data_IF_661498485655
#
_entry.id   IF_661498485655
#
_cell.length_a   1.000
_cell.length_b   1.000
_cell.length_c   1.000
_cell.angle_alpha   90.00
_cell.angle_beta   90.00
_cell.angle_gamma   90.00
#
_symmetry.space_group_name_H-M   'P 1'
#
loop_
_entity.id
_entity.type
_entity.pdbx_description
1 polymer ?
#
# COMPACT_ATOMS: atom_id res chain seq x y z
N UNK A 1 10.22 -12.57 -1.57
CA UNK A 1 9.04 -12.80 -0.38
C UNK A 1 9.48 -12.64 1.01
N UNK A 2 9.92 -14.23 1.43
CA UNK A 2 10.44 -14.81 2.92
C UNK A 2 11.92 -14.26 3.19
N UNK A 3 12.31 -14.15 2.33
CA UNK A 3 13.60 -13.72 2.36
C UNK A 3 14.28 -12.29 2.71
N UNK A 4 12.98 -11.04 1.79
CA UNK A 4 12.83 -9.66 2.02
C UNK A 4 12.01 -9.62 3.40
N UNK A 5 11.25 -10.04 3.28
CA UNK A 5 10.35 -9.55 4.76
C UNK A 5 10.97 -10.70 6.15
N UNK A 6 11.68 -11.77 6.15
CA UNK A 6 12.58 -11.91 7.05
C UNK A 6 12.62 -10.96 8.88
N UNK A 7 12.03 -11.95 9.51
CA UNK A 7 11.95 -10.55 10.80
C UNK A 7 11.26 -9.70 10.82
N UNK A 8 10.20 -9.41 9.90
CA UNK A 8 9.56 -8.27 10.15
C UNK A 8 7.94 -9.17 10.27
N UNK A 9 7.28 -9.11 11.38
CA UNK A 9 6.12 -9.84 11.89
C UNK A 9 5.26 -9.21 10.69
N UNK A 10 4.39 -9.64 9.74
CA UNK A 10 3.60 -8.97 8.79
C UNK A 10 2.34 -9.15 8.65
N UNK A 11 1.73 -9.71 10.58
CA UNK A 11 0.57 -9.46 11.18
C UNK A 11 0.24 -8.55 12.50
N UNK A 12 1.74 -8.01 12.66
CA UNK A 12 1.64 -6.83 13.59
C UNK A 12 0.85 -5.43 13.07
N UNK A 13 0.28 -5.52 14.24
CA UNK A 13 -0.78 -3.99 14.23
C UNK A 13 0.49 -2.68 14.14
N UNK A 14 1.43 -2.77 13.86
CA UNK A 14 2.59 -1.76 13.51
C UNK A 14 3.13 -2.12 12.03
N UNK A 15 2.96 -3.30 11.44
CA UNK A 15 3.47 -3.37 10.14
C UNK A 15 2.44 -3.45 9.27
N UNK A 16 2.70 -2.74 8.14
CA UNK A 16 1.87 -2.14 7.14
C UNK A 16 3.10 -1.88 5.59
N UNK A 17 2.39 -2.94 4.54
CA UNK A 17 3.44 -3.02 3.31
C UNK A 17 2.56 -2.37 2.26
N UNK A 18 3.21 -1.49 1.59
CA UNK A 18 2.86 -1.05 -0.06
C UNK A 18 3.20 -1.48 -0.95
N UNK A 19 3.04 -2.10 -1.90
CA UNK A 19 3.57 -2.92 -2.97
C UNK A 19 3.10 -1.72 -4.28
N UNK A 20 3.84 -1.30 -4.79
CA UNK A 20 3.71 -0.07 -5.97
C UNK A 20 3.96 -1.17 -7.39
N UNK A 21 2.92 -1.83 -7.92
CA UNK A 21 2.93 -3.14 -8.71
C UNK A 21 1.61 -2.90 -9.56
N UNK A 22 2.02 -3.73 -10.85
CA UNK A 22 0.72 -3.13 -11.67
C UNK A 22 0.38 -4.97 -12.52
N UNK A 23 0.77 -5.30 -13.35
CA UNK A 23 1.06 -5.86 -14.38
C UNK A 23 0.42 -7.73 -13.44
N UNK A 24 1.93 -7.54 -13.05
CA UNK A 24 2.38 -8.54 -11.69
C UNK A 24 1.78 -8.67 -10.29
N UNK A 25 0.74 -7.82 -10.20
CA UNK A 25 0.05 -7.47 -8.80
C UNK A 25 -0.08 -8.62 -7.78
N UNK A 26 -1.36 -9.82 -8.92
CA UNK A 26 -2.02 -11.04 -8.16
C UNK A 26 -0.79 -11.70 -8.16
N UNK A 27 0.68 -11.78 -8.91
CA UNK A 27 1.31 -13.11 -8.69
C UNK A 27 2.17 -12.40 -7.11
N UNK A 28 2.32 -11.12 -6.88
CA UNK A 28 3.11 -10.85 -6.10
C UNK A 28 2.49 -10.38 -4.61
N UNK A 29 1.08 -10.28 -4.82
CA UNK A 29 0.36 -10.59 -3.36
C UNK A 29 0.10 -11.49 -3.04
N UNK A 30 -0.07 -13.13 -4.07
CA UNK A 30 -0.28 -13.88 -3.64
C UNK A 30 1.17 -14.79 -2.77
N UNK A 31 2.33 -14.05 -3.46
CA UNK A 31 3.24 -14.47 -3.24
C UNK A 31 3.41 -13.59 -1.20
N UNK A 32 3.22 -12.84 -1.30
CA UNK A 32 3.41 -11.51 0.12
C UNK A 32 2.30 -12.71 1.41
N UNK A 33 1.08 -12.82 0.50
CA UNK A 33 0.08 -13.03 1.25
C UNK A 33 0.55 -14.92 2.21
N UNK A 34 1.27 -15.83 1.37
CA UNK A 34 1.57 -17.02 1.39
C UNK A 34 3.01 -16.58 2.44
N UNK A 35 3.44 -15.84 2.22
CA UNK A 35 4.60 -15.29 3.05
C UNK A 35 4.25 -15.13 4.59
N UNK A 36 2.95 -14.29 4.86
CA UNK A 36 2.33 -14.05 6.06
C UNK A 36 1.97 -14.87 6.49
N UNK A 37 1.34 -15.60 5.85
CA UNK A 37 0.95 -17.07 6.74
C UNK A 37 1.85 -18.00 6.91
N UNK A 38 2.68 -18.53 6.19
CA UNK A 38 4.01 -19.20 6.55
C UNK A 38 4.86 -18.40 7.80
N UNK A 39 4.98 -17.37 8.13
CA UNK A 39 5.32 -16.89 9.19
C UNK A 39 4.29 -17.05 10.46
N UNK A 40 3.10 -16.97 10.33
CA UNK A 40 2.20 -17.38 11.30
C UNK A 40 2.56 -18.98 11.59
N UNK A 41 2.34 -19.59 10.66
CA UNK A 41 2.94 -20.97 11.34
C UNK A 41 3.93 -21.57 11.98
N UNK A 42 4.89 -20.80 11.66
CA UNK A 42 6.14 -20.69 11.84
C UNK A 42 6.17 -20.63 13.06
N UNK A 43 5.70 -19.02 13.65
CA UNK A 43 5.05 -18.98 14.96
C UNK A 43 3.93 -20.07 16.03
N UNK A 44 3.21 -20.31 15.58
CA UNK A 44 2.54 -21.63 15.90
C UNK A 44 3.29 -22.32 16.03
N UNK A 45 3.85 -23.04 15.14
CA UNK A 45 4.55 -24.35 15.70
C UNK A 45 5.94 -24.10 16.81
N UNK A 46 6.06 -23.02 16.70
CA UNK A 46 7.55 -22.56 17.97
C UNK A 46 6.52 -22.29 18.99
N UNK A 47 5.52 -22.10 18.73
CA UNK A 47 4.72 -21.50 20.41
C UNK A 47 4.03 -23.22 20.55
N UNK A 48 3.97 -24.05 19.88
CA UNK A 48 3.23 -25.03 20.96
C UNK A 48 4.72 -26.06 20.76
N UNK A 49 5.49 -25.83 20.82
CA UNK A 49 6.90 -26.89 20.77
C UNK A 49 6.79 -27.76 19.69
N UNK A 50 5.83 -27.91 18.51
CA UNK A 50 6.43 -28.70 16.89
C UNK A 50 7.33 -28.24 16.51
N UNK A 51 8.36 -27.56 16.74
CA UNK A 51 8.89 -26.76 15.50
C UNK A 51 10.28 -27.93 15.11
N UNK A 52 10.98 -28.57 16.06
CA UNK A 52 11.47 -28.97 15.71
C UNK A 52 10.51 -30.65 14.94
N UNK A 53 9.65 -31.26 15.11
CA UNK A 53 9.33 -32.02 14.41
C UNK A 53 8.33 -31.01 12.70
N UNK A 54 8.44 -29.99 12.73
CA UNK A 54 8.30 -29.41 11.55
C UNK A 54 9.75 -29.34 10.55
N UNK A 55 10.76 -28.98 11.29
CA UNK A 55 12.00 -29.43 10.38
C UNK A 55 12.16 -30.63 10.06
N UNK A 56 12.32 -31.11 10.10
CA UNK A 56 12.16 -32.48 9.83
C UNK A 56 11.62 -33.12 8.66
N UNK A 57 9.85 -32.64 8.96
CA UNK A 57 9.24 -32.51 7.58
C UNK A 57 9.36 -31.64 6.49
N UNK A 58 10.13 -30.18 6.80
CA UNK A 58 10.66 -29.72 5.71
C UNK A 58 11.79 -30.50 5.30
N UNK A 59 12.82 -30.92 5.89
CA UNK A 59 14.49 -31.99 5.47
C UNK A 59 13.58 -32.97 4.45
N UNK A 60 12.62 -34.18 5.02
CA UNK A 60 12.40 -34.95 4.39
C UNK A 60 11.78 -34.02 2.58
N UNK A 61 11.20 -32.73 2.54
CA UNK A 61 10.40 -32.42 1.57
C UNK A 61 11.01 -31.86 0.60
N UNK A 62 12.71 -31.69 1.35
CA UNK A 62 13.83 -31.57 0.21
C UNK A 62 14.65 -32.49 0.00
N UNK A 63 14.50 -33.81 0.59
CA UNK A 63 15.55 -35.05 0.10
C UNK A 63 15.63 -35.55 -1.31
N UNK A 64 16.72 -35.13 -1.90
CA UNK A 64 16.97 -35.32 -2.63
C UNK A 64 17.13 -33.86 -3.98
N UNK A 65 16.69 -32.83 -3.07
CA UNK A 65 16.75 -31.29 -3.68
C UNK A 65 17.79 -30.50 -3.01
N UNK A 66 17.95 -29.12 -3.82
CA UNK A 66 18.76 -27.92 -3.14
C UNK A 66 17.66 -27.46 -2.37
N UNK A 67 17.93 -27.21 -1.19
CA UNK A 67 17.60 -26.60 -0.36
C UNK A 67 17.36 -24.63 -0.01
N UNK A 68 16.72 -23.87 -0.82
CA UNK A 68 17.04 -22.41 -0.65
C UNK A 68 17.34 -22.07 0.90
N UNK A 69 18.19 -21.43 0.85
CA UNK A 69 18.55 -20.84 2.17
C UNK A 69 19.10 -19.55 2.05
N UNK A 70 19.52 -18.69 3.52
CA UNK A 70 19.67 -17.40 3.49
C UNK A 70 21.14 -17.28 3.73
N UNK A 71 21.70 -16.49 2.45
CA UNK A 71 23.19 -16.55 2.78
C UNK A 71 23.52 -15.24 3.28
N UNK A 72 24.91 -15.09 4.04
CA UNK A 72 25.15 -14.30 5.15
C UNK A 72 24.73 -13.75 6.69
N UNK A 73 24.88 -13.02 7.16
CA UNK A 73 24.45 -12.58 8.43
C UNK A 73 23.21 -11.96 8.71
N UNK A 74 22.32 -12.37 9.07
CA UNK A 74 21.07 -11.64 9.43
C UNK A 74 21.27 -10.09 10.23
N UNK A 75 20.87 -9.27 9.35
CA UNK A 75 20.53 -7.85 10.04
C UNK A 75 20.30 -7.86 11.75
N UNK A 76 21.10 -6.94 12.36
CA UNK A 76 20.69 -6.88 14.39
C UNK A 76 19.44 -6.75 14.33
N UNK A 77 18.86 -7.32 15.08
CA UNK A 77 17.64 -7.35 15.22
C UNK A 77 16.57 -8.15 14.61
N UNK A 78 16.96 -8.54 13.59
CA UNK A 78 16.00 -9.40 12.79
C UNK A 78 16.30 -11.10 13.51
N UNK A 79 15.39 -11.45 13.80
CA UNK A 79 14.93 -12.76 14.50
C UNK A 79 15.25 -14.17 13.16
N UNK A 80 14.89 -13.75 11.95
CA UNK A 80 14.76 -14.43 10.93
C UNK A 80 13.41 -15.80 10.88
N UNK A 81 12.55 -14.60 11.51
CA UNK A 81 11.20 -14.94 10.94
C UNK A 81 10.93 -14.98 9.64
N UNK A 82 10.06 -16.24 9.22
CA UNK A 82 9.59 -16.61 8.09
C UNK A 82 10.51 -17.36 7.15
N UNK A 83 12.22 -17.95 7.52
CA UNK A 83 13.20 -18.16 6.71
C UNK A 83 12.89 -19.80 7.20
N UNK A 84 12.57 -20.37 8.09
CA UNK A 84 12.30 -21.77 8.64
C UNK A 84 11.89 -22.20 7.77
N UNK A 85 10.61 -21.61 6.35
CA UNK A 85 9.91 -21.93 5.98
C UNK A 85 10.53 -22.26 4.25
N UNK A 86 11.49 -21.70 4.41
CA UNK A 86 11.76 -21.08 2.90
C UNK A 86 12.17 -22.41 1.69
N UNK A 87 11.30 -22.09 0.49
CA UNK A 87 11.04 -23.09 -0.65
C UNK A 87 9.74 -24.13 -0.39
N UNK A 88 9.24 -23.95 1.14
CA UNK A 88 7.99 -24.80 1.66
C UNK A 88 6.86 -24.07 1.79
N UNK A 89 5.69 -24.58 1.80
CA UNK A 89 4.54 -23.96 2.20
C UNK A 89 4.27 -24.41 3.80
N UNK A 90 3.33 -23.37 4.45
CA UNK A 90 2.62 -24.31 5.68
C UNK A 90 2.26 -25.13 5.46
N UNK A 91 1.27 -25.28 4.75
CA UNK A 91 0.71 -26.59 4.43
C UNK A 91 0.91 -27.71 4.35
N UNK A 92 2.16 -27.97 4.47
CA UNK A 92 2.98 -28.81 4.10
C UNK A 92 3.60 -29.51 6.06
N UNK A 93 3.11 -28.50 6.69
CA UNK A 93 3.83 -28.44 7.84
C UNK A 93 3.45 -28.67 9.09
N UNK A 94 1.67 -28.34 8.72
CA UNK A 94 0.89 -28.45 9.92
C UNK A 94 -0.25 -29.19 8.78
N UNK A 95 -1.47 -29.64 10.01
CA UNK A 95 -2.89 -30.06 9.58
C UNK A 95 -3.51 -29.41 8.70
N UNK A 96 -4.22 -29.72 8.08
CA UNK A 96 -5.23 -28.99 7.02
C UNK A 96 -6.08 -27.95 7.59
N UNK A 97 -6.68 -28.26 9.02
CA UNK A 97 -7.38 -27.57 9.76
C UNK A 97 -6.51 -26.52 10.62
N UNK A 98 -6.02 -26.69 11.26
CA UNK A 98 -4.82 -25.74 11.57
C UNK A 98 -4.14 -24.97 10.63
N UNK A 99 -4.01 -25.02 9.22
CA UNK A 99 -3.34 -24.12 8.77
C UNK A 99 -4.62 -23.39 8.07
N UNK A 100 -5.92 -23.89 7.62
CA UNK A 100 -6.88 -23.32 7.36
C UNK A 100 -7.22 -21.91 8.73
N UNK A 101 -7.22 -22.56 9.59
CA UNK A 101 -7.47 -21.09 10.84
C UNK A 101 -6.70 -20.44 10.65
N UNK A 102 -5.20 -20.63 10.67
CA UNK A 102 -4.22 -19.84 10.74
C UNK A 102 -4.25 -18.26 9.40
N UNK A 103 -4.84 -19.38 8.02
CA UNK A 103 -4.75 -18.48 7.17
C UNK A 103 -5.97 -17.47 7.64
N UNK A 104 -7.26 -18.35 7.67
CA UNK A 104 -8.16 -17.09 7.62
C UNK A 104 -7.83 -16.36 8.79
N UNK A 105 -7.04 -16.14 10.19
CA UNK A 105 -6.39 -15.12 10.87
C UNK A 105 -5.43 -14.16 10.67
N UNK A 106 -4.79 -14.42 9.38
CA UNK A 106 -3.47 -14.17 8.84
C UNK A 106 -4.62 -12.93 7.97
N UNK A 107 -5.06 -13.58 6.93
CA UNK A 107 -5.38 -12.72 5.97
C UNK A 107 -6.45 -11.75 7.03
N UNK A 108 -7.06 -11.93 7.58
CA UNK A 108 -8.01 -10.65 8.37
C UNK A 108 -7.05 -9.66 9.02
N UNK A 109 -5.91 -10.11 9.35
CA UNK A 109 -4.98 -9.31 10.43
C UNK A 109 -3.89 -8.56 9.16
N UNK A 110 -3.62 -8.75 8.10
CA UNK A 110 -2.46 -8.18 7.09
C UNK A 110 -2.65 -6.54 7.02
N UNK A 111 -2.36 -6.28 6.91
CA UNK A 111 -2.24 -4.96 6.40
C UNK A 111 -1.17 -4.19 5.48
N UNK A 112 -1.80 -3.16 4.38
CA UNK A 112 -1.30 -2.67 3.10
C UNK A 112 -1.43 -2.67 2.19
N UNK A 113 -1.14 -2.24 0.76
CA UNK A 113 -1.97 -1.84 -0.42
C UNK A 113 -1.13 -2.61 -1.50
N UNK A 114 -1.67 -3.27 -2.18
CA UNK A 114 -1.28 -3.22 -3.83
C UNK A 114 -1.67 -2.72 -4.91
N UNK A 115 -0.87 -2.07 -5.32
CA UNK A 115 -1.02 -0.76 -5.95
C UNK A 115 -2.50 -1.44 -7.18
N UNK A 116 -1.63 -2.11 -8.41
CA UNK A 116 -2.48 -2.46 -9.42
C UNK A 116 -3.85 -1.75 -10.21
N UNK A 117 -3.48 -0.58 -10.05
CA UNK A 117 -4.07 0.54 -10.21
C UNK A 117 -3.84 0.55 -12.11
N UNK A 118 -4.56 -0.19 -12.95
CA UNK A 118 -4.78 -0.43 -14.25
C UNK A 118 -4.75 0.68 -15.19
N UNK A 119 -5.48 1.74 -15.20
CA UNK A 119 -6.32 2.58 -15.43
C UNK A 119 -5.44 3.69 -15.35
N UNK A 120 -4.24 4.29 -14.22
CA UNK A 120 -3.40 5.02 -14.30
C UNK A 120 -2.61 4.23 -15.25
N UNK A 121 -1.76 3.19 -15.34
CA UNK A 121 -0.75 2.84 -16.20
C UNK A 121 -0.77 2.74 -17.34
N UNK A 122 -2.06 2.59 -18.14
CA UNK A 122 -2.55 2.97 -19.43
C UNK A 122 -2.33 4.67 -19.70
N UNK A 123 -3.03 5.49 -18.74
CA UNK A 123 -3.24 6.85 -18.77
C UNK A 123 -2.11 7.35 -18.89
N UNK A 124 -0.96 7.17 -17.97
CA UNK A 124 0.09 7.97 -17.67
C UNK A 124 1.56 7.33 -17.56
N UNK A 125 1.98 6.00 -17.67
CA UNK A 125 3.00 5.36 -17.51
C UNK A 125 3.30 4.55 -19.06
N UNK A 126 2.26 3.78 -19.79
CA UNK A 126 2.75 3.50 -20.93
C UNK A 126 2.97 1.96 -20.92
N UNK A 127 2.99 1.23 -19.43
CA UNK A 127 3.71 0.06 -19.71
C UNK A 127 2.78 -0.87 -19.16
N UNK A 128 1.86 -0.94 -19.94
CA UNK A 128 0.53 -2.13 -19.83
C UNK A 128 1.27 -3.60 -20.68
N UNK A 129 0.97 -4.30 -19.71
CA UNK A 129 1.96 -5.67 -20.67
C UNK A 129 0.41 -6.40 -20.67
N UNK A 130 -0.74 -5.88 -20.86
CA UNK A 130 -2.24 -6.67 -20.97
C UNK A 130 -2.98 -5.49 -21.29
N UNK A 131 -4.22 -5.87 -21.60
CA UNK A 131 -5.30 -5.16 -22.18
C UNK A 131 -5.76 -4.76 -21.22
N UNK A 132 -6.50 -3.76 -21.18
CA UNK A 132 -7.41 -3.05 -19.96
C UNK A 132 -8.36 -3.84 -19.51
N UNK A 133 -9.05 -4.78 -20.68
CA UNK A 133 -9.89 -5.28 -19.92
C UNK A 133 -9.65 -6.60 -19.24
N UNK A 134 -8.68 -7.48 -19.45
CA UNK A 134 -8.17 -8.50 -18.78
C UNK A 134 -7.42 -7.95 -17.62
N UNK A 135 -6.65 -6.80 -17.79
CA UNK A 135 -6.24 -6.12 -16.50
C UNK A 135 -7.27 -5.91 -15.54
N UNK A 136 -8.67 -5.22 -15.90
CA UNK A 136 -9.79 -4.99 -14.85
C UNK A 136 -10.41 -6.39 -14.58
N UNK A 137 -10.32 -7.22 -15.58
CA UNK A 137 -10.84 -8.82 -14.39
C UNK A 137 -10.05 -9.43 -13.68
N UNK A 138 -8.50 -9.08 -13.48
CA UNK A 138 -7.70 -9.41 -12.62
C UNK A 138 -8.04 -8.72 -11.21
N UNK A 139 -8.27 -6.72 -11.69
CA UNK A 139 -8.60 -6.31 -10.30
C UNK A 139 -9.56 -6.74 -9.60
N UNK A 140 -11.09 -7.14 -10.57
CA UNK A 140 -12.56 -7.30 -10.10
C UNK A 140 -11.84 -8.99 -9.20
N UNK A 141 -11.19 -10.02 -9.98
CA UNK A 141 -11.02 -11.24 -9.44
C UNK A 141 -9.93 -10.72 -7.60
N UNK A 142 -9.11 -10.31 -7.67
CA UNK A 142 -8.47 -9.87 -6.35
C UNK A 142 -9.56 -9.05 -5.49
N UNK A 143 -10.32 -8.43 -5.82
CA UNK A 143 -10.95 -7.73 -4.90
C UNK A 143 -12.57 -9.01 -4.27
N UNK A 144 -12.64 -9.87 -5.22
CA UNK A 144 -13.58 -11.12 -5.01
C UNK A 144 -13.25 -11.75 -4.28
N UNK A 145 -11.84 -12.06 -4.32
CA UNK A 145 -11.01 -12.65 -3.34
C UNK A 145 -10.98 -12.14 -1.95
N UNK A 146 -10.66 -10.85 -2.13
CA UNK A 146 -10.70 -10.16 -0.42
C UNK A 146 -11.99 -10.11 0.23
N UNK A 147 -13.22 -9.92 -0.64
CA UNK A 147 -14.79 -10.57 0.05
C UNK A 147 -14.89 -11.87 0.30
N UNK A 148 -14.26 -12.67 -0.29
CA UNK A 148 -14.40 -14.07 0.02
C UNK A 148 -13.79 -14.70 1.63
N UNK A 149 -12.90 -14.23 1.26
CA UNK A 149 -11.70 -14.32 2.88
C UNK A 149 -11.37 -13.41 3.65
N UNK A 150 -12.36 -12.30 3.23
CA UNK A 150 -12.73 -11.55 4.76
C UNK A 150 -11.16 -10.59 4.96
N UNK A 151 -10.44 -10.14 4.21
CA UNK A 151 -9.44 -9.31 3.90
C UNK A 151 -10.20 -7.94 4.03
N UNK A 152 -9.37 -6.99 5.07
CA UNK A 152 -9.84 -6.17 5.78
C UNK A 152 -9.50 -5.44 5.72
N UNK A 153 -8.23 -4.84 6.57
CA UNK A 153 -7.17 -3.96 6.30
C UNK A 153 -5.91 -3.76 5.54
N UNK A 154 -6.15 -4.67 4.17
CA UNK A 154 -5.55 -4.78 2.92
C UNK A 154 -6.19 -4.38 1.68
N UNK A 155 -5.37 -2.98 0.93
CA UNK A 155 -6.33 -2.15 -0.10
C UNK A 155 -6.13 -3.10 -1.37
N UNK A 156 -7.12 -3.47 -2.13
CA UNK A 156 -6.86 -4.47 -3.40
C UNK A 156 -6.00 -3.22 -4.35
N UNK A 157 -6.39 -2.21 -4.21
CA UNK A 157 -6.26 -1.07 -5.42
C UNK A 157 -5.91 0.41 -4.89
N UNK A 158 -4.82 0.79 -5.20
CA UNK A 158 -4.41 2.18 -4.85
C UNK A 158 -4.98 3.33 -6.28
N UNK A 159 -5.79 3.77 -6.17
CA UNK A 159 -6.40 3.98 -7.19
C UNK A 159 -5.48 5.99 -7.42
N UNK A 160 -4.92 5.61 -8.03
CA UNK A 160 -4.01 6.50 -8.26
C UNK A 160 -3.18 7.71 -9.27
N UNK A 161 -3.52 8.83 -8.60
CA UNK A 161 -3.64 10.50 -8.97
C UNK A 161 -1.86 10.87 -9.31
N UNK A 162 -1.11 9.92 -8.44
CA UNK A 162 0.30 10.72 -8.77
C UNK A 162 0.57 10.55 -9.80
N UNK A 163 0.99 9.37 -10.70
CA UNK A 163 1.94 9.05 -11.80
C UNK A 163 0.75 10.14 -12.94
N UNK A 164 -0.54 10.11 -12.64
CA UNK A 164 -1.12 11.34 -13.41
C UNK A 164 -0.36 12.90 -13.55
N UNK A 165 0.01 13.09 -12.38
CA UNK A 165 0.62 14.44 -11.74
C UNK A 165 1.92 14.19 -12.46
N UNK A 166 2.48 13.58 -12.08
CA UNK A 166 4.09 12.98 -12.15
C UNK A 166 4.26 13.02 -14.19
N UNK A 167 3.06 12.73 -15.00
CA UNK A 167 3.18 12.90 -16.16
C UNK A 167 2.63 14.20 -16.83
N UNK A 168 2.38 15.32 -15.58
CA UNK A 168 2.01 16.87 -16.18
C UNK A 168 0.67 17.25 -15.80
N UNK A 169 -0.10 16.51 -15.51
CA UNK A 169 -1.41 16.65 -14.85
C UNK A 169 -1.22 17.73 -13.61
N UNK A 170 -1.94 18.63 -13.70
CA UNK A 170 -2.36 19.91 -12.69
C UNK A 170 -3.21 19.61 -11.33
N UNK A 171 -2.99 20.09 -9.76
CA UNK A 171 -3.60 19.37 -9.16
C UNK A 171 -5.47 19.20 -9.53
N UNK A 172 -6.03 20.17 -10.22
CA UNK A 172 -7.55 19.87 -10.73
C UNK A 172 -7.51 18.74 -11.72
N UNK A 173 -6.69 18.78 -12.65
CA UNK A 173 -6.49 17.29 -13.83
C UNK A 173 -6.47 16.11 -13.16
N UNK A 174 -5.17 15.91 -11.87
CA UNK A 174 -5.17 15.01 -11.31
C UNK A 174 -6.44 14.40 -10.77
N UNK A 175 -6.86 15.20 -9.43
CA UNK A 175 -8.31 14.86 -8.79
C UNK A 175 -9.32 14.41 -9.63
N UNK A 176 -9.42 15.33 -11.09
CA UNK A 176 -10.77 14.91 -12.02
C UNK A 176 -10.22 13.21 -12.11
N UNK A 177 -9.67 13.06 -13.06
CA UNK A 177 -8.72 11.57 -13.46
C UNK A 177 -9.00 10.83 -12.25
N UNK A 178 -8.17 10.87 -11.38
CA UNK A 178 -7.98 10.18 -10.09
C UNK A 178 -9.74 9.71 -9.75
N UNK A 179 -10.73 10.50 -9.27
CA UNK A 179 -11.77 10.42 -8.87
C UNK A 179 -12.81 9.79 -10.28
N UNK A 180 -12.23 9.98 -11.68
CA UNK A 180 -13.14 9.11 -12.63
C UNK A 180 -12.68 7.64 -12.90
N UNK A 181 -11.54 7.83 -12.60
CA UNK A 181 -10.81 5.94 -12.57
C UNK A 181 -11.19 5.42 -11.15
N UNK A 182 -11.67 6.00 -10.00
CA UNK A 182 -12.37 5.65 -8.40
C UNK A 182 -13.74 5.00 -9.45
N UNK A 183 -14.50 5.78 -9.96
CA UNK A 183 -16.04 5.58 -10.13
C UNK A 183 -16.34 4.72 -11.29
N UNK A 184 -15.24 4.42 -12.26
CA UNK A 184 -15.20 3.67 -12.76
C UNK A 184 -15.20 2.12 -12.51
N UNK A 185 -13.85 1.94 -11.50
CA UNK A 185 -13.43 0.65 -10.81
C UNK A 185 -15.18 0.45 -9.87
N UNK A 186 -15.74 1.68 -9.41
CA UNK A 186 -17.13 1.27 -8.46
C UNK A 186 -18.10 0.36 -9.71
N UNK A 187 -18.01 0.96 -10.87
CA UNK A 187 -19.08 0.69 -11.92
C UNK A 187 -18.72 -0.93 -12.20
N UNK A 188 -17.19 -1.12 -12.53
CA UNK A 188 -17.22 -2.84 -12.75
C UNK A 188 -17.61 -3.61 -12.10
N UNK A 189 -17.00 -2.56 -10.66
CA UNK A 189 -17.34 -4.40 -9.51
C UNK A 189 -18.83 -4.34 -9.32
N UNK A 190 -19.53 -3.22 -9.45
CA UNK A 190 -20.79 -3.56 -9.41
C UNK A 190 -21.94 -4.45 -10.67
N UNK A 191 -21.28 -4.26 -11.69
CA UNK A 191 -21.26 -4.62 -12.85
C UNK A 191 -21.64 -6.55 -12.68
N UNK A 192 -20.06 -6.72 -11.75
CA UNK A 192 -19.89 -8.34 -11.90
C UNK A 192 -20.85 -8.49 -10.19
N UNK A 193 -21.42 -7.73 -10.01
CA UNK A 193 -22.72 -8.37 -8.84
C UNK A 193 -22.27 -8.19 -7.57
N UNK A 194 -20.78 -7.38 -7.20
CA UNK A 194 -20.49 -7.28 -5.65
C UNK A 194 -21.25 -6.55 -5.23
N UNK A 195 -21.69 -6.41 -3.89
CA UNK A 195 -22.22 -5.71 -2.85
C UNK A 195 -21.30 -4.32 -2.74
N UNK A 196 -21.87 -2.96 -3.05
CA UNK A 196 -21.16 -1.47 -2.87
C UNK A 196 -19.99 -1.46 -1.22
N UNK A 197 -20.64 -2.58 0.03
CA UNK A 197 -20.36 -1.95 1.18
C UNK A 197 -19.51 -3.20 1.43
N UNK A 198 -19.30 -4.16 0.57
CA UNK A 198 -18.32 -5.20 1.09
C UNK A 198 -17.02 -5.11 -0.11
N UNK A 199 -16.53 -3.96 -0.59
CA UNK A 199 -15.61 -3.59 -1.49
C UNK A 199 -15.11 -2.41 -0.91
N UNK A 200 -15.95 -1.28 -1.23
CA UNK A 200 -15.89 -0.03 -1.35
C UNK A 200 -14.99 0.71 -0.03
N UNK A 201 -14.87 -0.22 1.36
CA UNK A 201 -14.26 0.09 1.96
C UNK A 201 -12.49 -0.27 1.81
N UNK A 202 -12.27 -1.30 1.07
CA UNK A 202 -11.10 -1.88 0.67
C UNK A 202 -10.60 -0.90 -0.72
N UNK A 203 -11.14 0.25 -1.15
CA UNK A 203 -10.70 1.11 -2.05
C UNK A 203 -9.75 2.56 -1.24
N UNK A 204 -8.57 2.47 -1.93
CA UNK A 204 -7.51 3.52 -1.39
C UNK A 204 -7.31 4.95 -2.31
N UNK A 205 -6.52 5.70 -2.27
CA UNK A 205 -6.52 6.54 -3.00
C UNK A 205 -5.07 7.21 -3.31
N UNK A 206 -4.39 7.86 -3.81
CA UNK A 206 -3.15 8.03 -4.01
C UNK A 206 -3.16 9.38 -4.93
N UNK A 207 -2.50 10.34 -3.89
CA UNK A 207 -1.86 11.61 -4.64
C UNK A 207 -1.02 12.34 -4.17
N UNK A 208 0.23 12.93 -5.59
CA UNK A 208 1.28 13.71 -5.44
C UNK A 208 0.60 14.85 -4.95
N UNK A 209 1.65 15.36 -4.29
CA UNK A 209 1.61 16.29 -3.67
C UNK A 209 2.97 17.74 -4.17
N UNK A 210 2.56 18.49 -4.95
CA UNK A 210 3.72 19.65 -5.82
C UNK A 210 3.94 20.87 -4.49
N UNK A 211 4.35 22.01 -5.46
CA UNK A 211 4.35 23.04 -4.86
C UNK A 211 3.23 24.39 -5.22
N UNK A 212 2.05 23.39 -5.60
CA UNK A 212 1.09 24.37 -5.77
C UNK A 212 0.26 24.67 -5.05
N UNK A 213 -0.39 25.80 -4.23
CA UNK A 213 -1.14 25.72 -3.29
C UNK A 213 -2.28 24.93 -3.31
N UNK A 214 -2.90 24.79 -4.45
CA UNK A 214 -3.98 23.37 -4.64
C UNK A 214 -3.93 22.84 -4.00
N UNK A 215 -2.08 22.25 -3.93
CA UNK A 215 -2.35 20.73 -3.34
C UNK A 215 -3.01 20.58 -1.86
N UNK A 216 -2.72 21.64 -1.39
CA UNK A 216 -3.43 21.79 0.18
C UNK A 216 -4.89 21.77 0.81
N UNK A 217 -5.36 21.56 -0.67
CA UNK A 217 -7.08 21.59 -0.26
C UNK A 217 -7.87 19.64 -0.96
N UNK A 218 -6.38 19.30 -2.03
CA UNK A 218 -6.99 18.34 -3.40
C UNK A 218 -7.71 17.35 -2.09
N UNK A 219 -6.92 16.58 -0.90
CA UNK A 219 -8.16 15.58 -0.34
C UNK A 219 -9.33 16.04 0.38
N UNK A 220 -9.49 16.99 0.85
CA UNK A 220 -10.65 17.84 0.77
C UNK A 220 -11.91 17.63 0.03
N UNK A 221 -11.94 18.00 -1.11
CA UNK A 221 -12.18 17.93 -2.51
C UNK A 221 -12.74 16.59 -2.55
N UNK A 222 -11.54 15.70 -3.02
CA UNK A 222 -11.40 14.69 -2.91
C UNK A 222 -12.66 13.35 -2.46
N UNK A 223 -12.99 14.12 -0.67
CA UNK A 223 -13.49 13.57 0.29
C UNK A 223 -14.49 13.58 0.05
N UNK A 224 -15.15 15.16 -0.01
CA UNK A 224 -16.62 15.56 -0.12
C UNK A 224 -17.15 15.25 -1.99
N UNK A 225 -16.22 14.81 -3.04
CA UNK A 225 -17.41 14.37 -4.00
C UNK A 225 -16.97 13.18 -3.92
N UNK A 226 -16.67 12.48 -3.36
CA UNK A 226 -16.58 11.11 -3.02
C UNK A 226 -17.28 10.69 -2.31
N UNK A 227 -17.65 11.12 -1.17
CA UNK A 227 -18.49 11.08 -0.13
C UNK A 227 -20.25 11.40 -0.89
N UNK A 228 -20.55 12.20 -1.22
CA UNK A 228 -21.39 12.68 -1.82
C UNK A 228 -21.98 11.71 -3.24
N UNK A 229 -20.73 11.15 -3.74
CA UNK A 229 -21.35 10.81 -5.05
C UNK A 229 -21.82 8.84 -4.26
N UNK A 230 -21.10 8.89 -3.83
CA UNK A 230 -21.31 7.55 -2.93
C UNK A 230 -22.54 6.78 -1.82
N UNK A 231 -22.71 7.91 -1.39
CA UNK A 231 -24.08 8.34 -1.28
C UNK A 231 -25.46 8.24 -2.26
N UNK A 232 -25.25 9.79 -2.79
CA UNK A 232 -26.02 9.88 -3.91
C UNK A 232 -26.53 8.93 -4.45
N UNK A 233 -25.13 8.47 -5.30
CA UNK A 233 -25.50 7.55 -6.44
C UNK A 233 -25.51 6.23 -6.09
N UNK A 234 -24.98 5.58 -5.37
CA UNK A 234 -24.71 4.36 -5.50
C UNK A 234 -25.44 4.03 -4.22
N UNK A 235 -25.91 4.56 -2.99
CA UNK A 235 -26.74 4.11 -1.88
C UNK A 235 -25.73 3.79 -0.63
N UNK A 236 -24.52 3.90 -1.12
CA UNK A 236 -23.51 3.30 -0.25
C UNK A 236 -23.56 4.04 1.59
N UNK A 237 -23.05 2.40 2.34
CA UNK A 237 -23.22 3.04 3.68
C UNK A 237 -21.91 4.41 4.14
N UNK A 238 -22.27 4.52 5.18
CA UNK A 238 -21.48 5.47 6.08
C UNK A 238 -19.75 4.74 5.66
N UNK A 239 -19.04 3.65 6.02
CA UNK A 239 -17.89 3.49 6.04
C UNK A 239 -17.75 3.82 4.86
N UNK A 240 -18.48 3.59 3.53
CA UNK A 240 -18.16 3.29 2.06
C UNK A 240 -17.87 4.76 1.40
N UNK A 241 -18.39 5.61 2.42
CA UNK A 241 -18.15 7.26 1.77
C UNK A 241 -17.09 8.13 2.06
N UNK A 242 -16.26 7.22 2.74
CA UNK A 242 -15.04 7.52 3.80
C UNK A 242 -14.09 7.40 2.55
N UNK A 243 -13.64 8.36 2.00
CA UNK A 243 -12.07 8.51 1.27
C UNK A 243 -10.78 8.24 1.93
N UNK A 244 -10.45 7.46 1.94
CA UNK A 244 -8.65 7.44 2.35
C UNK A 244 -7.64 7.57 0.97
N UNK A 245 -6.78 8.16 1.67
CA UNK A 245 -5.57 8.61 0.90
C UNK A 245 -4.43 8.66 1.07
N UNK A 246 -3.18 7.92 0.56
CA UNK A 246 -2.05 8.25 0.63
C UNK A 246 -1.53 9.76 -0.23
N UNK A 247 -0.19 10.10 0.44
CA UNK A 247 0.30 11.25 -0.57
C UNK A 247 1.63 11.08 -0.50
N UNK A 248 2.42 11.23 -1.56
CA UNK A 248 3.51 10.81 -1.67
C UNK A 248 4.12 12.54 -2.58
N UNK A 249 4.94 12.85 -1.72
CA UNK A 249 5.47 14.35 -3.03
C UNK A 249 5.81 14.22 -3.84
N UNK A 250 6.02 15.09 -4.47
CA UNK A 250 6.29 15.39 -5.83
C UNK A 250 7.63 15.22 -6.48
N UNK A 251 7.70 14.21 -7.02
CA UNK A 251 9.02 13.74 -7.65
C UNK A 251 9.42 14.56 -8.73
N UNK A 252 8.42 15.26 -9.42
CA UNK A 252 8.63 15.71 -11.10
C UNK A 252 9.12 17.56 -10.04
N UNK A 253 8.40 18.01 -8.96
CA UNK A 253 9.09 19.28 -8.25
C UNK A 253 10.16 19.10 -7.93
N UNK A 254 11.43 17.58 -7.98
CA UNK A 254 12.56 18.12 -7.16
C UNK A 254 13.07 18.44 -8.58
N UNK A 255 14.63 19.04 -8.35
CA UNK A 255 15.84 19.68 -9.09
C UNK A 255 17.05 18.61 -8.91
N UNK A 256 17.45 18.08 -10.10
CA UNK A 256 18.82 17.62 -10.26
C UNK A 256 19.75 18.95 -9.94
N UNK A 257 19.62 19.72 -10.31
CA UNK A 257 20.57 20.61 -10.05
C UNK A 257 20.69 20.85 -8.50
N UNK A 258 21.41 21.97 -7.34
CA UNK A 258 21.30 22.00 -6.11
C UNK A 258 20.38 21.05 -5.53
N UNK A 259 20.69 20.06 -5.45
CA UNK A 259 20.17 18.49 -5.30
C UNK A 259 20.01 18.34 -3.56
N UNK A 260 20.56 19.49 -3.35
CA UNK A 260 20.55 19.42 -1.61
C UNK A 260 19.31 19.76 -0.88
N UNK A 261 18.95 21.55 -1.93
CA UNK A 261 18.01 22.02 -1.67
C UNK A 261 16.41 20.94 -1.87
N UNK A 262 16.57 20.29 -2.64
CA UNK A 262 14.89 18.87 -2.55
C UNK A 262 14.44 18.64 -1.25
N UNK A 263 15.29 18.85 0.18
CA UNK A 263 14.52 18.10 1.16
C UNK A 263 13.85 19.30 1.94
N UNK A 264 14.40 21.00 1.12
CA UNK A 264 13.45 21.45 1.80
C UNK A 264 12.11 21.53 0.87
N UNK A 265 12.13 21.56 -0.38
CA UNK A 265 10.84 21.23 -0.98
C UNK A 265 10.02 19.86 -1.09
N UNK A 266 10.58 19.03 -0.39
CA UNK A 266 10.05 17.78 0.08
C UNK A 266 9.17 17.78 1.41
N UNK A 267 10.08 18.75 2.64
CA UNK A 267 9.44 19.08 3.47
C UNK A 267 7.82 20.10 3.04
N UNK A 268 8.12 21.22 2.47
CA UNK A 268 7.24 21.87 2.53
C UNK A 268 5.92 20.94 1.58
N UNK A 269 6.25 20.12 0.62
CA UNK A 269 5.28 19.48 0.17
C UNK A 269 4.51 18.11 1.55
N UNK A 270 5.49 18.20 2.17
CA UNK A 270 5.02 16.63 3.32
C UNK A 270 3.82 17.85 4.48
N UNK A 271 4.26 19.25 4.60
CA UNK A 271 3.74 20.24 5.24
C UNK A 271 1.96 20.60 4.82
N UNK A 272 1.72 20.54 3.12
CA UNK A 272 0.82 20.70 2.21
C UNK A 272 -0.17 19.22 2.48
N UNK A 273 0.59 17.86 2.71
CA UNK A 273 -0.19 16.76 2.76
C UNK A 273 -0.88 16.73 4.51
N UNK A 274 -0.06 17.15 5.52
CA UNK A 274 -0.60 17.49 6.95
C UNK A 274 -1.48 18.31 6.58
N UNK A 275 -1.23 19.81 6.06
CA UNK A 275 -2.45 20.35 6.47
C UNK A 275 -3.78 19.66 5.54
N UNK A 276 -3.79 19.17 4.89
CA UNK A 276 -5.14 18.31 3.77
C UNK A 276 -5.34 16.84 4.80
N UNK A 277 -4.89 17.14 5.93
CA UNK A 277 -5.49 15.89 6.84
C UNK A 277 -5.29 14.23 5.96
N UNK A 278 -3.64 13.81 5.22
CA UNK A 278 -3.73 12.33 4.98
C UNK A 278 -3.64 11.95 5.76
N UNK A 279 -3.69 10.36 4.99
CA UNK A 279 -4.07 9.25 6.15
C UNK A 279 -2.56 8.65 6.04
N UNK A 280 -1.68 8.92 5.30
CA UNK A 280 -0.29 8.47 5.28
C UNK A 280 0.44 9.21 4.51
N UNK A 281 1.87 9.07 4.24
CA UNK A 281 2.07 10.38 3.97
C UNK A 281 3.65 9.69 3.49
N UNK A 282 4.31 9.30 2.20
CA UNK A 282 5.83 9.35 1.89
C UNK A 282 6.23 10.29 1.39
N UNK A 283 7.14 10.54 1.89
CA UNK A 283 8.64 11.69 1.77
C UNK A 283 9.54 11.29 0.75
N UNK A 284 9.53 11.74 -0.49
CA UNK A 284 11.02 11.40 -1.11
C UNK A 284 12.63 12.18 -0.26
N UNK A 285 13.01 11.43 -1.31
CA UNK A 285 14.94 11.12 -0.69
C UNK A 285 15.33 12.31 -1.96
N UNK A 286 16.20 13.31 -1.45
CA UNK A 286 16.55 14.55 -1.99
C UNK A 286 17.40 13.86 -3.22
N UNK A 287 17.55 13.24 -3.58
CA UNK A 287 18.57 12.55 -4.74
C UNK A 287 17.51 11.56 -5.59
N UNK A 288 16.26 11.49 -5.47
CA UNK A 288 15.31 10.83 -6.17
C UNK A 288 14.68 11.06 -7.63
N UNK A 289 15.42 12.84 -7.93
CA UNK A 289 15.77 13.41 -8.95
C UNK A 289 16.37 12.69 -9.81
N UNK A 290 17.71 11.67 -9.34
CA UNK A 290 18.76 11.03 -10.19
C UNK A 290 19.33 10.20 -9.86
N UNK A 291 18.83 9.56 -8.93
CA UNK A 291 19.08 8.22 -8.26
C UNK A 291 17.48 7.51 -7.77
N UNK A 292 18.21 6.06 -7.83
CA UNK A 292 17.64 5.35 -6.47
C UNK A 292 18.02 5.67 -5.10
N UNK A 293 17.24 6.30 -3.91
CA UNK A 293 17.87 6.72 -2.30
C UNK A 293 19.43 5.64 -2.07
N UNK A 294 19.84 6.58 -1.59
CA UNK A 294 20.48 5.94 -0.84
C UNK A 294 20.77 5.71 0.88
N UNK A 295 21.41 5.13 1.63
CA UNK A 295 21.21 4.58 2.59
C UNK A 295 20.98 6.61 3.73
N UNK A 296 21.68 7.38 3.48
CA UNK A 296 21.73 8.60 3.99
C UNK A 296 20.46 9.23 3.47
N UNK A 297 20.43 9.32 2.60
CA UNK A 297 18.54 10.18 1.61
C UNK A 297 17.52 9.38 2.14
N UNK A 298 17.94 8.14 2.34
CA UNK A 298 16.43 7.44 3.02
C UNK A 298 16.36 7.97 4.15
N UNK A 299 17.46 8.13 5.10
CA UNK A 299 17.33 8.75 6.52
C UNK A 299 17.01 10.09 6.40
N UNK A 300 17.45 10.87 5.57
CA UNK A 300 16.79 12.25 5.68
C UNK A 300 15.54 12.59 5.67
N UNK A 301 14.81 11.65 4.46
CA UNK A 301 13.86 11.42 4.13
C UNK A 301 12.69 11.05 5.03
N UNK A 302 13.23 10.16 6.06
CA UNK A 302 12.47 9.83 7.36
C UNK A 302 12.51 11.19 8.07
N UNK A 303 13.64 12.01 8.35
CA UNK A 303 14.25 12.77 9.46
C UNK A 303 12.95 13.96 8.69
N UNK A 304 12.38 14.23 7.89
CA UNK A 304 11.60 14.85 7.54
C UNK A 304 10.38 14.89 8.31
N UNK A 305 9.68 13.67 8.17
CA UNK A 305 8.51 13.02 8.88
C UNK A 305 8.80 13.43 10.41
N UNK A 306 9.53 12.51 11.10
CA UNK A 306 10.06 12.97 12.31
C UNK A 306 10.09 14.19 12.90
N UNK A 307 10.88 15.13 12.30
CA UNK A 307 10.68 16.70 12.75
C UNK A 307 9.59 17.07 12.88
N UNK A 308 8.89 17.17 12.10
CA UNK A 308 7.48 17.81 11.43
C UNK A 308 6.59 17.04 12.84
N UNK A 309 6.44 15.97 13.09
CA UNK A 309 5.18 15.11 14.00
C UNK A 309 6.09 15.23 15.66
N UNK A 310 7.32 15.30 15.76
CA UNK A 310 8.23 15.32 17.31
C UNK A 310 8.75 16.80 17.40
N UNK A 311 9.13 17.74 16.46
CA UNK A 311 9.39 18.93 16.77
C UNK A 311 8.44 20.37 16.47
N UNK A 312 8.11 20.21 15.24
CA UNK A 312 7.06 21.36 14.74
C UNK A 312 5.88 20.87 15.62
N UNK A 313 5.27 19.85 15.53
CA UNK A 313 4.40 19.36 16.24
C UNK A 313 2.88 19.88 15.87
N UNK A 314 2.84 19.89 14.63
CA UNK A 314 1.33 20.40 14.53
C UNK A 314 -0.02 19.26 14.38
N UNK A 315 1.01 18.42 14.11
CA UNK A 315 0.10 16.93 14.73
C UNK A 315 -0.74 16.84 15.72
N UNK A 316 -0.78 17.37 16.39
CA UNK A 316 -1.51 17.94 17.77
C UNK A 316 -3.18 18.52 17.22
N UNK A 317 -3.52 18.99 16.04
CA UNK A 317 -4.54 19.49 15.06
C UNK A 317 -4.95 18.65 13.90
N UNK A 318 -6.00 18.65 14.28
CA UNK A 318 -6.47 17.29 13.09
C UNK A 318 -7.19 18.67 12.04
N UNK A 319 -7.10 19.53 11.88
CA UNK A 319 -7.60 20.30 10.82
C UNK A 319 -7.08 21.55 11.01
N UNK A 320 -5.50 22.15 10.67
CA UNK A 320 -5.49 23.37 11.04
C UNK A 320 -5.61 24.46 10.41
N UNK A 321 -5.97 24.31 8.94
CA UNK A 321 -6.31 25.25 7.98
C UNK A 321 -8.05 25.17 8.26
N UNK A 322 -8.59 24.66 9.53
CA UNK A 322 -10.10 25.28 9.62
C UNK A 322 -10.35 26.74 9.38
N UNK A 323 -11.02 27.27 8.93
CA UNK A 323 -11.29 28.85 8.53
C UNK A 323 -10.44 29.94 7.84
N UNK A 324 -9.86 29.32 7.04
CA UNK A 324 -8.71 29.66 6.08
C UNK A 324 -9.45 30.03 4.80
N UNK A 325 -9.23 31.21 4.25
CA UNK A 325 -10.03 31.31 2.99
C UNK A 325 -9.37 30.99 1.89
N UNK A 326 -8.08 29.73 1.61
CA UNK A 326 -7.66 28.94 0.75
C UNK A 326 -8.95 27.91 1.32
N UNK A 327 -9.37 27.38 2.22
CA UNK A 327 -10.40 26.30 1.84
C UNK A 327 -11.42 26.69 1.29
N UNK A 328 -11.73 27.55 1.71
CA UNK A 328 -13.44 28.32 1.32
C UNK A 328 -13.83 28.55 -0.15
N UNK A 329 -12.33 29.13 -1.03
CA UNK A 329 -12.69 29.01 -2.07
C UNK A 329 -11.94 28.17 -3.17
#
# INVERSE_FOLDING_TARGET
MKKLYSGFDLCAPTTSVSMTINGPAPMILAFFMNTAIDQQVEKHLRATGEWESAKRRVDKYFEGRERPCYEGELPPGNDGLGLGLLGVSGDKVVDAETYERIKTETLASVRGTVQADILKEDQAQNTCIFSTEFAMKMMGDVQQYFIDNNVRNYYSVSISGYHIAEAGANPISQLAFTLANGFTIVEYYLARGMDIDSFAPNLSFFFSNGMDPEYTVIGRVARRIWARAMRERYGAGSRSQMLKYHVQTSGRSLHAQEISFNDIRTTLQALYALFDNCNSLHTNAFDEAITTPTEQSVRRAVAIQMIISRELGLNFCENPWQGSFVIDE
#
